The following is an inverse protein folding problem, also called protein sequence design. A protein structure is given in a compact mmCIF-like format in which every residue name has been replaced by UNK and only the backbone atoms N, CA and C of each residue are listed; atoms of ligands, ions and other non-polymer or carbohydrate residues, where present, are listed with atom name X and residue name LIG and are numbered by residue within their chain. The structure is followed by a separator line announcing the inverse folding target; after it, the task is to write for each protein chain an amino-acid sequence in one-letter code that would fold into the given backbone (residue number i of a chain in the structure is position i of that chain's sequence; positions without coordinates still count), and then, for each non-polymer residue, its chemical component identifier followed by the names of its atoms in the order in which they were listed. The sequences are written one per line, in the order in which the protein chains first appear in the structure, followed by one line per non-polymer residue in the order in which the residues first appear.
data_IF_742291635173
#
_entry.id   IF_742291635173
#
_cell.length_a   1.000
_cell.length_b   1.000
_cell.length_c   1.000
_cell.angle_alpha   90.00
_cell.angle_beta   90.00
_cell.angle_gamma   90.00
#
_symmetry.space_group_name_H-M   'P 1'
#
loop_
_entity.id
_entity.type
_entity.pdbx_description
1 polymer ?
#
# COMPACT_ATOMS: atom_id res chain seq x y z
N UNK A 1 -10.45 -2.71 -17.95
CA UNK A 1 -9.43 -3.53 -18.85
C UNK A 1 -9.45 -2.72 -19.83
N UNK A 2 -10.03 -1.82 -20.39
CA UNK A 2 -10.21 -1.16 -21.25
C UNK A 2 -8.87 -0.06 -21.81
N UNK A 3 -8.63 0.86 -20.37
CA UNK A 3 -8.07 1.41 -20.61
C UNK A 3 -6.60 1.07 -20.45
N UNK A 4 -6.29 0.01 -19.49
CA UNK A 4 -5.17 -0.85 -19.97
C UNK A 4 -4.83 -1.55 -21.38
N UNK A 5 -6.01 -1.63 -22.62
CA UNK A 5 -5.98 -2.74 -23.46
C UNK A 5 -5.47 -1.65 -24.45
N UNK A 6 -6.19 -0.06 -24.22
CA UNK A 6 -5.47 0.84 -24.82
C UNK A 6 -4.46 1.95 -24.31
N UNK A 7 -3.29 2.04 -23.76
CA UNK A 7 -3.24 3.08 -23.49
C UNK A 7 -2.92 3.94 -23.94
N UNK A 8 -3.18 3.90 -25.97
CA UNK A 8 -2.92 5.22 -26.56
C UNK A 8 -4.23 6.13 -26.44
N UNK A 9 -5.00 5.99 -26.54
CA UNK A 9 -6.61 6.74 -26.74
C UNK A 9 -6.72 7.07 -24.78
N UNK A 10 -6.29 5.98 -24.11
CA UNK A 10 -6.59 6.58 -22.52
C UNK A 10 -4.98 7.19 -21.74
N UNK A 11 -4.76 7.68 -22.38
CA UNK A 11 -2.61 7.86 -21.98
C UNK A 11 -3.06 8.37 -20.52
N UNK A 12 -3.82 9.62 -20.11
CA UNK A 12 -3.95 10.18 -18.55
C UNK A 12 -4.49 9.15 -17.80
N UNK A 13 -5.62 8.27 -17.81
CA UNK A 13 -6.03 7.60 -17.01
C UNK A 13 -5.12 6.41 -16.53
N UNK A 14 -4.39 6.00 -17.93
CA UNK A 14 -3.49 4.99 -17.67
C UNK A 14 -2.42 5.17 -16.49
N UNK A 15 -1.77 6.80 -16.83
CA UNK A 15 -1.00 7.48 -16.49
C UNK A 15 -1.11 7.36 -14.72
N UNK A 16 -2.56 7.97 -14.55
CA UNK A 16 -3.18 8.05 -13.32
C UNK A 16 -2.79 6.97 -12.64
N UNK A 17 -3.36 6.07 -12.73
CA UNK A 17 -3.43 4.64 -12.75
C UNK A 17 -2.20 3.73 -12.02
N UNK A 18 -1.30 3.88 -12.86
CA UNK A 18 0.37 3.58 -12.83
C UNK A 18 1.01 4.41 -11.51
N UNK A 19 0.57 5.79 -11.45
CA UNK A 19 1.19 7.10 -10.40
C UNK A 19 -0.20 6.57 -8.92
N UNK A 20 -0.89 6.15 -9.31
CA UNK A 20 -1.76 5.58 -8.04
C UNK A 20 -0.86 3.79 -7.10
N UNK A 21 -0.56 2.82 -8.39
CA UNK A 21 -0.11 2.21 -8.52
C UNK A 21 1.60 2.48 -7.32
N UNK A 22 2.46 3.18 -7.98
CA UNK A 22 3.70 4.07 -7.49
C UNK A 22 3.58 4.48 -6.12
N UNK A 23 2.03 4.94 -5.87
CA UNK A 23 1.44 5.48 -4.27
C UNK A 23 1.80 4.11 -3.03
N UNK A 24 0.72 3.10 -3.81
CA UNK A 24 0.87 2.51 -2.75
C UNK A 24 1.55 1.86 -2.53
N UNK A 25 2.90 1.42 -3.57
CA UNK A 25 4.14 1.03 -3.16
C UNK A 25 5.33 1.92 -2.11
N UNK A 26 5.05 2.81 -2.88
CA UNK A 26 5.56 3.36 -1.72
C UNK A 26 5.06 3.49 -0.08
N UNK A 27 4.09 3.47 0.14
CA UNK A 27 3.15 3.91 0.91
C UNK A 27 3.39 2.39 1.55
N UNK A 28 3.41 0.98 1.40
CA UNK A 28 4.00 0.12 2.09
C UNK A 28 5.50 -0.19 2.50
N UNK A 29 5.92 0.69 1.74
CA UNK A 29 7.43 0.61 2.05
C UNK A 29 7.39 1.77 3.64
N UNK A 30 6.82 2.91 3.63
CA UNK A 30 6.72 3.68 4.74
C UNK A 30 6.02 2.86 6.21
N UNK A 31 5.24 2.33 5.77
CA UNK A 31 4.09 1.41 6.79
C UNK A 31 5.53 0.18 7.27
N UNK A 32 5.96 -0.34 6.34
CA UNK A 32 7.30 -1.42 6.86
C UNK A 32 8.10 -0.37 7.80
N UNK A 33 8.72 0.12 6.82
CA UNK A 33 9.86 1.34 8.05
C UNK A 33 9.53 1.46 9.62
N UNK A 34 7.99 2.06 9.59
CA UNK A 34 7.24 2.91 10.57
C UNK A 34 7.21 1.25 11.53
N UNK A 35 6.58 0.34 11.68
CA UNK A 35 6.33 -1.12 12.23
C UNK A 35 8.01 -1.43 12.56
N UNK A 36 9.10 -1.17 11.81
CA UNK A 36 10.69 -1.72 11.82
C UNK A 36 10.85 -0.56 13.30
N UNK A 37 11.03 0.62 13.00
CA UNK A 37 11.05 1.88 14.02
C UNK A 37 10.78 1.61 14.97
N UNK A 38 9.37 1.55 14.95
CA UNK A 38 8.60 1.27 16.35
C UNK A 38 8.65 -0.12 16.74
N UNK A 39 9.06 -1.08 16.59
CA UNK A 39 9.51 -2.52 16.90
C UNK A 39 11.01 -2.13 18.07
N UNK A 40 11.76 -1.69 17.21
CA UNK A 40 12.98 -1.30 17.92
C UNK A 40 13.23 -0.22 18.98
N UNK A 41 12.14 1.30 19.09
CA UNK A 41 12.50 1.91 19.94
C UNK A 41 11.32 1.08 21.27
N UNK A 42 10.43 0.48 21.37
CA UNK A 42 9.16 0.45 22.42
C UNK A 42 8.69 -1.05 22.11
N UNK A 43 9.82 -1.80 21.66
CA UNK A 43 9.51 -3.83 21.35
C UNK A 43 7.97 -3.59 21.34
N UNK A 44 7.51 -4.76 21.88
CA UNK A 44 6.11 -4.95 21.65
C UNK A 44 5.29 -4.56 22.77
N UNK A 45 5.54 -3.50 23.15
CA UNK A 45 4.72 -2.53 24.01
C UNK A 45 3.41 -1.49 23.71
N UNK A 46 2.56 -1.70 24.83
CA UNK A 46 1.30 -1.17 24.05
C UNK A 46 1.61 0.46 23.50
N UNK A 47 0.83 0.85 22.65
CA UNK A 47 1.33 2.16 22.29
C UNK A 47 0.47 3.03 22.67
N UNK A 48 1.16 3.99 23.06
CA UNK A 48 0.44 5.55 23.75
C UNK A 48 -1.08 6.07 23.59
N UNK A 49 -1.65 5.69 22.14
CA UNK A 49 -2.64 5.66 21.43
C UNK A 49 -3.84 4.78 22.13
N UNK A 50 -3.17 3.31 22.73
CA UNK A 50 -4.13 2.35 22.91
C UNK A 50 -4.12 1.30 22.28
N UNK A 51 -3.78 1.18 21.16
CA UNK A 51 -3.39 -0.02 20.25
C UNK A 51 -2.10 -0.89 21.38
N UNK A 52 -2.47 -2.12 20.53
CA UNK A 52 -1.31 -3.06 20.87
C UNK A 52 0.06 -3.29 20.36
N UNK A 53 0.39 -1.69 19.18
CA UNK A 53 1.83 -1.14 19.03
C UNK A 53 2.30 -1.55 17.72
N UNK A 54 3.47 -2.57 17.71
CA UNK A 54 3.82 -3.39 17.03
C UNK A 54 2.70 -4.69 15.83
N UNK A 55 1.87 -5.42 16.69
CA UNK A 55 1.35 -6.16 16.49
C UNK A 55 -0.19 -5.27 15.47
N UNK A 56 -0.40 -4.29 16.02
CA UNK A 56 -1.62 -3.84 15.42
C UNK A 56 -0.78 -3.41 13.86
N UNK A 57 0.20 -2.40 13.73
CA UNK A 57 1.25 -2.04 12.78
C UNK A 57 1.56 -3.08 11.68
N UNK A 58 1.74 -4.64 12.49
CA UNK A 58 2.01 -5.69 11.33
C UNK A 58 0.49 -5.83 10.71
N UNK A 59 -0.40 -6.30 11.02
CA UNK A 59 -1.38 -5.81 10.90
C UNK A 59 -2.20 -5.04 9.66
N UNK A 60 -1.79 -3.79 9.28
CA UNK A 60 -1.92 -2.81 8.42
C UNK A 60 -1.37 -3.16 7.46
N UNK A 61 -0.02 -3.80 7.39
CA UNK A 61 0.68 -4.30 5.86
C UNK A 61 -0.20 -5.03 4.97
N UNK A 62 -1.54 -5.80 5.52
CA UNK A 62 -1.95 -6.67 4.63
C UNK A 62 -3.26 -5.71 4.24
N UNK A 63 -3.14 -4.61 4.33
CA UNK A 63 -4.40 -3.26 3.89
C UNK A 63 -3.64 -2.78 2.37
N UNK A 64 -4.18 -3.19 1.47
CA UNK A 64 -3.97 -2.69 -0.14
C UNK A 64 -5.03 -1.50 -0.32
N UNK A 65 -4.53 -0.57 -0.67
CA UNK A 65 -4.97 1.10 -0.98
C UNK A 65 -6.35 0.84 -1.92
N UNK A 66 -5.62 0.21 -3.70
CA UNK A 66 -6.08 0.00 -4.33
C UNK A 66 -6.19 -0.97 -5.20
N UNK A 67 -6.47 -2.62 -4.10
CA UNK A 67 -6.79 -3.54 -4.51
C UNK A 67 -7.11 -4.09 -6.34
N UNK A 68 -8.12 -2.93 -6.79
CA UNK A 68 -9.22 -3.13 -7.95
C UNK A 68 -7.62 -3.24 -9.33
N UNK A 69 -6.65 -1.77 -8.46
CA UNK A 69 -5.37 -1.95 -9.51
C UNK A 69 -4.19 -3.21 -9.41
N UNK A 70 -4.47 -3.65 -8.37
CA UNK A 70 -3.62 -4.71 -8.14
C UNK A 70 -4.46 -6.49 -9.13
N UNK A 71 -5.77 -6.73 -8.64
CA UNK A 71 -6.11 -7.19 -9.27
C UNK A 71 -6.46 -7.70 -10.84
N UNK A 72 -6.20 -6.15 -11.40
CA UNK A 72 -6.26 -5.84 -12.81
C UNK A 72 -4.46 -6.76 -13.64
N UNK A 73 -3.73 -6.75 -13.26
CA UNK A 73 -2.49 -7.14 -13.58
C UNK A 73 -2.54 -8.80 -13.83
N UNK A 74 -3.32 -9.43 -12.99
CA UNK A 74 -3.63 -11.18 -12.94
C UNK A 74 -5.03 -11.31 -14.09
N UNK A 75 -5.51 -10.03 -14.40
CA UNK A 75 -6.39 -10.56 -15.70
C UNK A 75 -6.43 -10.10 -16.99
N UNK A 76 -4.93 -9.01 -17.17
CA UNK A 76 -4.45 -8.43 -18.24
C UNK A 76 -3.72 -9.37 -19.65
#
# INVERSE_FOLDING_TARGET
LGVYKDPSRHWALYELAEKLVDLETAFRFWRFRHVTTVERIIGFKTGTGGTAGVSYLRKMLDVVLFPELFALRTEL
#
